data_IF_080503372094
#
_entry.id   IF_080503372094
#
_cell.length_a   1.000
_cell.length_b   1.000
_cell.length_c   1.000
_cell.angle_alpha   90.00
_cell.angle_beta   90.00
_cell.angle_gamma   90.00
#
_symmetry.space_group_name_H-M   'P 1'
#
loop_
_entity.id
_entity.type
_entity.pdbx_description
1 polymer ?
#
# COMPACT_ATOMS: atom_id res chain seq x y z
N UNK A 1 50.88 -9.38 -15.72
CA UNK A 1 49.73 -9.93 -14.55
C UNK A 1 48.49 -8.60 -14.99
N UNK A 2 47.37 -9.25 -15.67
CA UNK A 2 46.42 -8.78 -16.10
C UNK A 2 45.35 -8.77 -15.17
N UNK A 3 44.85 -7.82 -14.18
CA UNK A 3 44.20 -7.52 -12.99
C UNK A 3 42.41 -8.09 -13.76
N UNK A 4 41.78 -9.17 -13.27
CA UNK A 4 40.47 -9.25 -13.78
C UNK A 4 39.50 -8.38 -13.18
N UNK A 5 38.96 -7.55 -14.39
CA UNK A 5 38.00 -6.17 -13.42
C UNK A 5 36.79 -7.28 -13.36
N UNK A 6 36.02 -7.94 -12.18
CA UNK A 6 35.23 -8.39 -12.03
C UNK A 6 34.10 -7.74 -12.00
N UNK A 7 33.06 -7.55 -13.19
CA UNK A 7 32.23 -7.26 -13.76
C UNK A 7 31.02 -7.62 -12.83
N UNK A 8 31.06 -7.71 -11.87
CA UNK A 8 29.59 -7.97 -10.95
C UNK A 8 28.15 -6.76 -11.37
N UNK A 9 27.91 -6.93 -12.19
CA UNK A 9 26.59 -6.27 -12.80
C UNK A 9 25.32 -7.16 -12.30
N UNK A 10 24.83 -7.99 -11.19
CA UNK A 10 23.40 -8.43 -11.54
C UNK A 10 22.51 -7.67 -10.03
N UNK A 11 22.48 -6.20 -9.90
CA UNK A 11 21.61 -5.68 -9.51
C UNK A 11 20.31 -5.04 -10.09
N UNK A 12 20.46 -4.50 -10.52
CA UNK A 12 19.85 -3.71 -11.79
C UNK A 12 18.22 -5.11 -12.55
N UNK A 13 18.78 -6.12 -13.10
CA UNK A 13 17.90 -6.78 -13.20
C UNK A 13 16.93 -7.70 -12.39
N UNK A 14 17.35 -7.68 -10.71
CA UNK A 14 16.65 -8.13 -9.73
C UNK A 14 15.57 -6.78 -9.20
N UNK A 15 15.99 -5.38 -9.39
CA UNK A 15 15.24 -3.95 -8.90
C UNK A 15 14.54 -4.37 -9.87
N UNK A 16 14.25 -4.25 -10.99
CA UNK A 16 13.66 -4.19 -12.30
C UNK A 16 12.59 -5.02 -12.04
N UNK A 17 12.23 -6.57 -12.08
CA UNK A 17 12.04 -7.51 -11.97
C UNK A 17 10.95 -7.56 -10.24
N UNK A 18 11.44 -6.62 -9.21
CA UNK A 18 10.77 -6.80 -8.10
C UNK A 18 9.72 -5.27 -8.72
N UNK A 19 10.00 -3.99 -9.46
CA UNK A 19 9.25 -3.17 -9.49
C UNK A 19 8.31 -3.60 -10.62
N UNK A 20 8.47 -4.50 -11.66
CA UNK A 20 7.91 -4.93 -12.55
C UNK A 20 6.69 -6.00 -11.88
N UNK A 21 6.84 -6.71 -10.86
CA UNK A 21 6.11 -7.77 -10.47
C UNK A 21 5.28 -6.90 -9.57
N UNK A 22 5.70 -6.16 -8.36
CA UNK A 22 4.90 -5.14 -7.68
C UNK A 22 3.82 -4.27 -8.34
N UNK A 23 3.76 -3.44 -9.80
CA UNK A 23 3.33 -2.90 -10.19
C UNK A 23 2.10 -3.91 -10.92
N UNK A 24 2.66 -5.00 -11.25
CA UNK A 24 1.40 -5.84 -11.35
C UNK A 24 0.46 -7.01 -10.74
N UNK A 25 0.92 -6.97 -9.42
CA UNK A 25 0.43 -6.76 -8.32
C UNK A 25 -0.42 -5.68 -8.01
N UNK A 26 -0.46 -4.80 -8.05
CA UNK A 26 -1.22 -3.76 -7.79
C UNK A 26 -2.20 -3.05 -8.66
N UNK A 27 -1.86 -3.29 -9.73
CA UNK A 27 -2.78 -3.14 -11.16
C UNK A 27 -4.05 -4.47 -10.87
N UNK A 28 -3.66 -5.56 -10.75
CA UNK A 28 -4.86 -6.63 -10.72
C UNK A 28 -5.53 -6.26 -9.53
N UNK A 29 -5.03 -5.52 -8.82
CA UNK A 29 -5.93 -5.12 -7.61
C UNK A 29 -6.78 -3.95 -7.91
N UNK A 30 -6.18 -2.83 -8.92
CA UNK A 30 -7.21 -1.94 -9.60
C UNK A 30 -8.22 -2.81 -10.59
N UNK A 31 -8.02 -3.48 -10.96
CA UNK A 31 -8.87 -4.11 -12.06
C UNK A 31 -10.08 -4.85 -11.67
N UNK A 32 -9.59 -5.40 -10.24
CA UNK A 32 -10.62 -6.35 -9.40
C UNK A 32 -11.80 -5.08 -9.40
N UNK A 33 -11.73 -3.93 -9.05
CA UNK A 33 -12.38 -2.72 -8.57
C UNK A 33 -12.88 -1.84 -9.96
N UNK A 34 -12.25 -2.17 -10.98
CA UNK A 34 -12.89 -1.50 -12.49
C UNK A 34 -14.17 -0.69 -12.26
N UNK A 35 -14.89 -1.70 -12.64
CA UNK A 35 -16.62 -1.72 -12.65
C UNK A 35 -17.14 -1.16 -11.43
N UNK A 36 -16.71 -0.85 -9.91
CA UNK A 36 -16.88 -0.70 -9.27
C UNK A 36 -17.69 0.96 -8.98
N UNK A 37 -18.78 1.59 -8.64
CA UNK A 37 -19.20 2.57 -8.52
C UNK A 37 -18.87 2.87 -6.29
N UNK A 38 -19.17 4.35 -7.07
CA UNK A 38 -18.14 5.27 -5.36
C UNK A 38 -19.22 3.88 -4.12
N UNK A 39 -20.37 3.82 -4.18
CA UNK A 39 -21.02 3.49 -3.30
C UNK A 39 -20.90 2.21 -2.71
N UNK A 40 -20.51 1.33 -3.65
CA UNK A 40 -19.70 0.09 -3.35
C UNK A 40 -18.68 -0.42 -2.75
N UNK A 41 -18.13 0.82 -2.68
CA UNK A 41 -16.71 0.42 -2.11
C UNK A 41 -16.58 1.25 -0.34
N UNK A 42 -17.95 1.73 0.16
CA UNK A 42 -18.18 2.12 1.32
C UNK A 42 -18.56 1.24 2.24
N UNK A 43 -19.78 0.06 1.77
CA UNK A 43 -20.26 -0.52 2.11
C UNK A 43 -19.65 -1.82 3.23
N UNK A 44 -20.44 -2.30 4.77
CA UNK A 44 -20.02 -3.42 5.49
C UNK A 44 -21.14 -4.50 5.49
N UNK A 45 -21.26 -5.21 4.56
CA UNK A 45 -22.66 -5.85 4.73
C UNK A 45 -22.48 -7.01 5.83
N UNK A 46 -21.52 -7.41 6.27
CA UNK A 46 -21.34 -7.79 7.90
C UNK A 46 -20.11 -7.97 8.19
N UNK A 47 -20.06 -7.91 9.67
CA UNK A 47 -18.88 -7.96 10.32
C UNK A 47 -17.22 -8.30 9.56
N UNK A 48 -17.83 -9.72 8.67
CA UNK A 48 -16.21 -10.09 8.43
C UNK A 48 -16.24 -9.36 6.85
N UNK A 49 -16.79 -9.27 6.47
CA UNK A 49 -16.70 -8.03 5.18
C UNK A 49 -15.98 -6.61 5.56
N UNK A 50 -15.10 -6.40 4.91
CA UNK A 50 -14.35 -4.60 4.74
C UNK A 50 -14.97 -4.19 3.30
N UNK A 51 -15.08 -2.73 3.94
CA UNK A 51 -15.61 -2.03 2.16
C UNK A 51 -14.05 -1.85 1.39
N UNK A 52 -14.40 -1.84 0.07
CA UNK A 52 -13.61 -2.27 -0.54
C UNK A 52 -12.26 -0.81 -0.83
N UNK A 53 -13.28 0.24 -0.07
CA UNK A 53 -11.69 1.49 -0.57
C UNK A 53 -10.71 1.01 0.65
N UNK A 54 -11.28 0.04 2.23
CA UNK A 54 -10.89 -0.36 3.16
C UNK A 54 -9.36 -1.33 2.89
N UNK A 55 -9.89 -2.07 1.98
CA UNK A 55 -8.62 -2.82 1.34
C UNK A 55 -7.84 -2.36 0.20
N UNK A 56 -8.40 -1.23 -0.68
CA UNK A 56 -6.87 -0.45 -1.10
C UNK A 56 -6.01 -0.12 -0.24
N UNK A 57 -6.87 0.75 1.26
CA UNK A 57 -6.25 1.49 1.61
C UNK A 57 -4.91 0.92 2.84
N UNK A 58 -5.36 -0.56 3.11
CA UNK A 58 -5.21 -1.43 3.66
C UNK A 58 -3.77 -2.25 3.14
N UNK A 59 -3.94 -2.53 2.05
CA UNK A 59 -2.42 -3.22 1.39
C UNK A 59 -1.63 -1.93 1.15
N UNK A 60 -1.84 -0.78 1.07
CA UNK A 60 -1.09 0.66 0.89
C UNK A 60 -0.88 0.61 2.07
N UNK A 61 -1.28 0.59 3.13
CA UNK A 61 -0.77 1.13 4.87
C UNK A 61 0.87 0.15 5.01
N UNK A 62 0.19 -1.24 4.50
CA UNK A 62 1.22 -2.58 4.93
C UNK A 62 2.76 -1.79 4.06
N UNK A 63 2.89 -1.35 3.40
CA UNK A 63 3.89 -0.76 2.64
C UNK A 63 4.37 0.34 2.91
N UNK A 64 3.67 1.41 3.44
CA UNK A 64 4.01 2.78 4.26
C UNK A 64 4.45 2.87 5.30
N UNK A 65 3.49 1.20 6.19
CA UNK A 65 4.35 0.78 7.13
C UNK A 65 5.56 -0.19 7.67
N UNK A 66 5.46 -0.74 6.78
CA UNK A 66 6.59 -2.07 7.17
C UNK A 66 7.68 -1.75 6.21
N UNK A 67 7.55 -1.19 5.02
CA UNK A 67 8.43 -0.59 4.15
C UNK A 67 8.90 0.88 4.24
N UNK A 68 8.11 1.75 3.81
CA UNK A 68 9.13 3.17 3.53
C UNK A 68 9.27 3.88 4.68
N UNK A 69 8.49 3.53 5.68
CA UNK A 69 8.80 3.83 7.36
C UNK A 69 10.09 3.29 7.70
N UNK A 70 10.43 2.30 7.19
CA UNK A 70 11.49 1.25 7.40
C UNK A 70 12.91 1.38 7.04
N UNK A 71 13.09 1.82 5.61
CA UNK A 71 13.78 1.45 4.56
C UNK A 71 14.13 2.74 3.97
N UNK A 72 13.65 3.68 3.83
CA UNK A 72 13.22 5.15 3.31
C UNK A 72 13.79 5.92 4.54
N UNK A 73 15.08 6.71 4.05
CA UNK A 73 15.42 7.75 5.34
C UNK A 73 14.64 8.96 4.89
N UNK A 74 14.25 9.44 6.11
CA UNK A 74 13.35 10.92 6.27
C UNK A 74 11.86 10.76 5.91
N UNK A 75 11.60 9.62 5.44
CA UNK A 75 9.90 9.06 5.37
C UNK A 75 9.17 9.71 6.73
N UNK A 76 7.56 10.41 5.82
CA UNK A 76 7.50 10.86 6.87
C UNK A 76 5.27 10.85 6.43
N UNK A 77 4.35 9.97 7.03
CA UNK A 77 3.86 9.92 6.41
C UNK A 77 2.66 11.42 6.22
N UNK A 78 2.07 11.33 5.02
CA UNK A 78 1.15 12.47 4.75
C UNK A 78 0.30 12.60 5.06
N UNK A 79 -0.69 11.52 5.78
CA UNK A 79 -1.84 11.73 6.69
C UNK A 79 -1.53 10.60 7.46
N UNK A 80 -0.80 10.97 8.87
CA UNK A 80 -0.32 9.93 10.10
C UNK A 80 -1.65 9.20 10.62
N UNK A 81 -2.59 9.70 10.58
CA UNK A 81 -4.35 8.68 10.95
C UNK A 81 -4.37 7.97 10.46
N UNK A 82 -3.60 7.49 8.82
CA UNK A 82 -3.72 6.61 8.32
C UNK A 82 -3.83 5.10 8.91
N UNK A 83 -2.70 5.31 9.69
CA UNK A 83 -2.47 4.33 10.51
C UNK A 83 -3.15 3.39 11.63
N UNK A 84 -4.22 4.81 12.26
CA UNK A 84 -5.25 4.01 13.25
C UNK A 84 -5.76 3.40 12.26
N UNK A 85 -6.94 3.48 10.91
CA UNK A 85 -7.66 3.42 9.82
C UNK A 85 -7.52 2.14 9.57
N UNK A 86 -6.46 1.42 9.37
CA UNK A 86 -6.00 1.08 8.08
C UNK A 86 -5.27 -0.28 8.56
N UNK A 87 -4.97 -0.32 9.90
CA UNK A 87 -4.41 -1.42 10.59
C UNK A 87 -5.36 -2.29 11.00
N UNK A 88 -5.49 -3.68 10.47
CA UNK A 88 -5.77 -4.66 10.51
C UNK A 88 -6.21 -5.29 11.71
N UNK A 89 -4.69 -5.80 12.08
CA UNK A 89 -4.82 -6.38 13.64
C UNK A 89 -3.22 -6.46 14.22
N UNK A 90 -2.42 -5.45 13.56
CA UNK A 90 -1.08 -5.35 13.98
C UNK A 90 -1.04 -4.39 15.35
N UNK A 91 -1.06 -5.08 16.62
CA UNK A 91 -0.97 -4.52 17.91
C UNK A 91 0.50 -3.69 18.43
N UNK A 92 1.22 -4.37 18.04
CA UNK A 92 2.71 -3.67 17.42
C UNK A 92 2.67 -2.71 16.59
N UNK A 93 2.25 -2.28 15.77
CA UNK A 93 2.02 -1.26 15.19
C UNK A 93 1.33 0.10 15.35
N UNK A 94 0.48 -0.12 16.66
CA UNK A 94 -0.52 0.73 17.21
C UNK A 94 -2.02 0.23 17.05
N UNK A 95 -2.97 1.25 18.25
CA UNK A 95 -3.85 0.99 17.90
C UNK A 95 -4.80 1.06 16.90
N UNK A 96 -6.27 0.67 16.71
CA UNK A 96 -6.68 0.59 15.10
C UNK A 96 -7.93 0.84 15.20
N UNK A 97 -8.80 1.22 14.22
CA UNK A 97 -10.49 1.31 14.43
C UNK A 97 -10.94 0.26 14.40
N UNK A 98 -12.13 -0.09 14.74
CA UNK A 98 -13.24 -1.24 14.89
C UNK A 98 -13.47 -1.63 13.98
N UNK A 99 -12.70 -3.39 13.61
CA UNK A 99 -13.45 -3.97 12.68
C UNK A 99 -14.75 -4.03 12.77
N UNK A 100 -15.72 -4.09 12.87
CA UNK A 100 -16.81 -4.05 12.79
C UNK A 100 -17.46 -2.99 12.22
N UNK A 101 -16.96 -1.80 12.46
CA UNK A 101 -17.29 -0.35 12.04
C UNK A 101 -16.93 0.21 11.03
N UNK A 102 -15.90 -0.80 10.39
CA UNK A 102 -15.19 0.09 8.88
C UNK A 102 -16.21 0.58 7.73
N UNK A 103 -17.44 0.21 7.71
CA UNK A 103 -18.44 0.80 7.44
C UNK A 103 -18.82 1.95 6.87
N UNK A 104 -18.58 2.48 8.38
CA UNK A 104 -18.95 3.81 9.37
C UNK A 104 -18.05 4.79 8.60
N UNK A 105 -17.15 4.62 8.27
CA UNK A 105 -16.01 5.50 8.17
C UNK A 105 -16.32 5.61 6.21
N UNK A 106 -17.05 7.16 6.62
CA UNK A 106 -17.22 8.04 5.54
C UNK A 106 -15.88 8.81 4.57
N UNK A 107 -14.65 8.85 5.37
CA UNK A 107 -13.79 9.50 4.95
C UNK A 107 -12.16 8.72 5.57
N UNK A 108 -11.29 8.47 4.18
CA UNK A 108 -11.84 8.66 3.35
C UNK A 108 -12.07 8.45 2.43
N UNK A 109 -12.60 9.23 1.29
CA UNK A 109 -13.35 9.10 0.14
C UNK A 109 -12.36 8.02 -0.52
N UNK A 110 -13.21 7.90 -1.43
CA UNK A 110 -12.08 6.61 -2.62
C UNK A 110 -11.08 6.90 -3.65
N UNK A 111 -11.42 8.17 -4.01
CA UNK A 111 -10.93 9.26 -4.69
C UNK A 111 -9.28 9.52 -4.37
N UNK A 112 -9.64 9.46 -2.44
CA UNK A 112 -8.40 10.06 -1.67
C UNK A 112 -7.53 8.29 -1.24
N UNK A 113 -8.14 7.39 -0.99
CA UNK A 113 -7.71 6.33 -0.89
C UNK A 113 -7.16 5.91 -2.58
N UNK A 114 -7.31 6.01 -3.55
CA UNK A 114 -6.55 5.64 -4.44
C UNK A 114 -5.58 6.77 -4.85
N UNK A 115 -6.11 8.20 -4.00
CA UNK A 115 -4.30 9.11 -4.19
C UNK A 115 -3.53 8.51 -3.14
N UNK A 116 -3.68 7.55 -2.32
CA UNK A 116 -2.99 6.88 -1.21
C UNK A 116 -2.03 6.03 -2.43
N UNK A 117 -2.86 5.07 -2.54
CA UNK A 117 -2.32 4.22 -3.13
C UNK A 117 -1.24 4.59 -4.15
N UNK A 118 -1.43 5.66 -5.36
CA UNK A 118 -0.61 5.88 -6.29
C UNK A 118 0.61 6.60 -5.42
N UNK A 119 0.50 7.28 -4.28
CA UNK A 119 1.37 8.18 -3.47
C UNK A 119 2.41 7.18 -2.69
N UNK A 120 2.11 6.36 -2.59
CA UNK A 120 2.72 5.30 -1.44
C UNK A 120 3.45 4.35 -2.50
N UNK A 121 2.64 4.17 -4.09
CA UNK A 121 3.38 3.30 -5.04
C UNK A 121 4.68 4.24 -5.37
N UNK A 122 4.44 5.26 -5.50
CA UNK A 122 6.20 6.27 -6.72
C UNK A 122 6.87 6.47 -5.09
N UNK A 123 6.67 5.79 -4.23
CA UNK A 123 7.76 6.23 -2.88
C UNK A 123 8.51 4.72 -2.80
N UNK A 124 7.41 3.55 -2.98
CA UNK A 124 8.51 1.97 -3.40
C UNK A 124 9.22 2.40 -4.12
N UNK A 125 8.91 2.79 -5.83
CA UNK A 125 9.21 3.21 -6.90
C UNK A 125 10.93 4.15 -6.68
N UNK A 126 10.76 5.30 -5.67
CA UNK A 126 11.67 5.56 -5.37
C UNK A 126 13.02 5.02 -4.65
N UNK A 127 11.94 4.14 -3.53
CA UNK A 127 13.39 3.52 -3.18
C UNK A 127 13.79 2.35 -3.74
N UNK A 128 13.48 1.48 -4.43
CA UNK A 128 13.76 0.50 -5.46
C UNK A 128 14.75 0.89 -6.76
N UNK A 129 14.83 1.94 -7.24
CA UNK A 129 15.39 2.82 -8.35
C UNK A 129 16.63 3.00 -8.02
#
# INVERSE_FOLDING_TARGET
MAAKENHFRPRSGRVERLLTRFHQIRDFTNSLCADLEPEDYVVQSMPDVSPTKWHLAHTTWFFETFILKKFSPGYRSEIPQYAYLFNSYYNAAGDMHRRDMRGLISRPTVREAQRYRASIDSHVDDLLS
#
